data_IF_798280830887
#
_entry.id   IF_798280830887
#
_cell.length_a   1.000
_cell.length_b   1.000
_cell.length_c   1.000
_cell.angle_alpha   90.00
_cell.angle_beta   90.00
_cell.angle_gamma   90.00
#
_symmetry.space_group_name_H-M   'P 1'
#
loop_
_entity.id
_entity.type
_entity.pdbx_description
1 polymer ?
#
# COMPACT_ATOMS: atom_id res chain seq x y z
N UNK A 1 12.79 15.49 -37.04
CA UNK A 1 12.30 14.38 -35.96
C UNK A 1 13.55 14.98 -34.68
N UNK A 2 12.47 14.61 -33.77
CA UNK A 2 12.83 15.45 -32.62
C UNK A 2 14.15 14.04 -31.99
N UNK A 3 15.42 14.20 -31.51
CA UNK A 3 16.05 13.42 -30.89
C UNK A 3 15.77 13.26 -29.54
N UNK A 4 15.27 12.62 -29.12
CA UNK A 4 15.12 12.44 -28.01
C UNK A 4 16.25 12.12 -27.20
N UNK A 5 16.29 13.27 -26.44
CA UNK A 5 17.50 13.53 -25.76
C UNK A 5 17.87 12.11 -24.50
N UNK A 6 18.20 11.01 -24.55
CA UNK A 6 18.20 9.80 -23.64
C UNK A 6 19.03 10.66 -22.42
N UNK A 7 18.60 11.06 -21.09
CA UNK A 7 18.95 11.41 -19.98
C UNK A 7 20.64 10.52 -19.69
N UNK A 8 21.79 11.22 -19.42
CA UNK A 8 22.69 11.05 -19.18
C UNK A 8 22.91 9.60 -18.50
N UNK A 9 23.57 8.07 -18.87
CA UNK A 9 23.59 6.98 -17.94
C UNK A 9 23.82 7.30 -16.62
N UNK A 10 24.51 8.55 -16.17
CA UNK A 10 24.69 8.92 -15.26
C UNK A 10 23.33 8.96 -14.30
N UNK A 11 22.61 9.99 -14.90
CA UNK A 11 21.48 10.84 -14.41
C UNK A 11 20.49 9.68 -14.33
N UNK A 12 20.19 8.52 -15.32
CA UNK A 12 19.40 7.27 -15.70
C UNK A 12 19.95 6.56 -13.96
N UNK A 13 21.32 6.09 -13.57
CA UNK A 13 21.58 5.25 -12.93
C UNK A 13 21.36 5.94 -11.16
N UNK A 14 21.54 7.50 -11.37
CA UNK A 14 20.46 8.31 -10.24
C UNK A 14 19.20 8.08 -10.07
N UNK A 15 18.92 8.01 -10.64
CA UNK A 15 17.27 7.35 -10.95
C UNK A 15 17.21 6.54 -10.29
N UNK A 16 17.70 5.26 -10.80
CA UNK A 16 17.17 4.00 -10.16
C UNK A 16 17.93 4.12 -8.93
N UNK A 17 18.93 4.69 -8.64
CA UNK A 17 19.42 4.37 -6.78
C UNK A 17 18.30 5.05 -6.10
N UNK A 18 17.80 6.16 -6.59
CA UNK A 18 16.66 6.37 -5.83
C UNK A 18 15.44 5.58 -5.50
N UNK A 19 14.89 5.25 -6.70
CA UNK A 19 13.81 4.20 -7.00
C UNK A 19 14.41 3.14 -5.55
N UNK A 20 15.19 2.39 -6.08
CA UNK A 20 15.91 1.68 -5.25
C UNK A 20 15.63 1.85 -3.33
N UNK A 21 16.03 2.95 -3.30
CA UNK A 21 15.20 3.24 -1.88
C UNK A 21 14.33 2.85 -1.51
N UNK A 22 13.25 2.63 -2.10
CA UNK A 22 11.77 2.12 -1.68
C UNK A 22 11.71 0.95 -1.23
N UNK A 23 12.68 0.35 -1.26
CA UNK A 23 13.01 -1.26 -0.58
C UNK A 23 13.94 -1.03 0.43
N UNK A 24 13.70 -0.16 1.09
CA UNK A 24 14.40 0.13 2.46
C UNK A 24 13.46 1.68 3.39
N UNK A 25 12.21 1.37 2.43
CA UNK A 25 11.23 2.45 3.22
C UNK A 25 10.29 1.52 3.25
N UNK A 26 10.37 0.80 5.06
CA UNK A 26 9.48 -0.04 5.36
C UNK A 26 7.99 1.38 5.53
N UNK A 27 6.42 0.34 5.16
CA UNK A 27 5.23 0.82 5.25
C UNK A 27 5.10 1.44 7.05
N UNK A 28 5.15 2.84 6.96
CA UNK A 28 4.77 3.52 8.17
C UNK A 28 3.86 3.22 9.26
N UNK A 29 2.56 2.46 8.56
CA UNK A 29 1.43 2.10 9.34
C UNK A 29 1.84 0.97 9.90
N UNK A 30 2.65 -0.18 9.64
CA UNK A 30 3.00 -1.33 10.14
C UNK A 30 3.86 -1.21 11.10
N UNK A 31 5.00 -0.19 11.00
CA UNK A 31 5.85 -0.12 11.88
C UNK A 31 5.52 0.52 13.26
N UNK A 32 4.55 0.90 12.86
CA UNK A 32 3.60 1.84 14.14
C UNK A 32 2.81 0.78 15.34
N UNK A 33 2.04 0.06 14.27
CA UNK A 33 1.52 -1.27 15.06
C UNK A 33 2.96 -2.40 15.27
N UNK A 34 4.31 -2.02 15.24
CA UNK A 34 5.00 -2.93 15.67
C UNK A 34 4.72 -4.12 15.16
N UNK A 35 5.01 -4.41 13.63
CA UNK A 35 4.78 -5.56 13.19
C UNK A 35 6.12 -5.96 13.29
N UNK A 36 6.75 -6.85 13.10
CA UNK A 36 8.35 -7.41 13.57
C UNK A 36 9.03 -7.22 12.01
N UNK A 37 8.85 -7.19 10.80
CA UNK A 37 9.15 -7.05 9.57
C UNK A 37 8.18 -6.69 8.57
N UNK A 38 7.81 -5.64 8.73
CA UNK A 38 7.01 -5.13 7.94
C UNK A 38 7.58 -4.92 6.25
N UNK A 39 6.68 -4.62 5.35
CA UNK A 39 7.06 -4.89 4.00
C UNK A 39 7.65 -3.40 3.11
N UNK A 40 8.30 -3.22 2.48
CA UNK A 40 8.50 -2.01 2.21
C UNK A 40 7.57 -1.65 1.20
N UNK A 41 7.74 -0.48 0.95
CA UNK A 41 6.73 0.38 -0.18
C UNK A 41 6.45 -0.27 -1.47
N UNK A 42 8.38 -0.63 -2.07
CA UNK A 42 7.93 -1.61 -3.04
C UNK A 42 7.37 -2.70 -3.04
N UNK A 43 7.51 -3.37 -1.95
CA UNK A 43 6.92 -4.50 -2.38
C UNK A 43 4.81 -4.28 -2.53
N UNK A 44 4.63 -3.46 -1.45
CA UNK A 44 2.88 -3.01 -1.16
C UNK A 44 3.18 -2.86 -3.44
N UNK A 45 3.74 -1.71 -3.86
CA UNK A 45 3.69 -0.94 -5.29
C UNK A 45 4.00 -2.56 -6.27
N UNK A 46 4.48 -3.79 -6.08
CA UNK A 46 4.58 -4.71 -6.92
C UNK A 46 3.45 -5.64 -7.13
N UNK A 47 2.58 -6.25 -4.94
CA UNK A 47 1.14 -6.44 -5.44
C UNK A 47 0.46 -5.78 -6.49
N UNK A 48 0.17 -4.56 -5.81
CA UNK A 48 -0.79 -3.56 -6.38
C UNK A 48 -0.26 -4.03 -7.87
N UNK A 49 0.82 -3.67 -8.64
CA UNK A 49 0.86 -4.04 -9.95
C UNK A 49 0.36 -4.97 -10.45
N UNK A 50 0.78 -6.22 -9.91
CA UNK A 50 0.04 -7.72 -10.14
C UNK A 50 -1.22 -7.75 -9.85
N UNK A 51 -1.93 -7.18 -9.10
CA UNK A 51 -3.39 -7.07 -8.93
C UNK A 51 -3.85 -6.18 -10.36
N UNK A 52 -3.18 -4.81 -11.17
CA UNK A 52 -4.10 -4.25 -11.75
C UNK A 52 -4.05 -4.98 -12.84
N UNK A 53 -2.47 -6.07 -13.10
CA UNK A 53 -2.56 -7.15 -14.31
C UNK A 53 -4.12 -8.26 -14.42
N UNK A 54 -4.26 -8.49 -13.13
CA UNK A 54 -5.38 -9.49 -13.01
C UNK A 54 -6.88 -8.59 -13.56
N UNK A 55 -6.96 -7.68 -13.56
CA UNK A 55 -8.59 -7.33 -14.06
C UNK A 55 -9.00 -7.45 -14.99
N UNK A 56 -10.34 -7.49 -14.76
CA UNK A 56 -11.14 -8.38 -16.38
C UNK A 56 -11.98 -7.38 -16.81
N UNK A 57 -12.11 -5.91 -16.01
CA UNK A 57 -12.79 -4.45 -16.22
C UNK A 57 -12.13 -3.68 -17.90
N UNK A 58 -12.79 -4.60 -18.81
CA UNK A 58 -12.47 -3.79 -20.23
C UNK A 58 -12.71 -2.54 -20.24
N UNK A 59 -13.29 -1.85 -19.64
CA UNK A 59 -13.07 -0.56 -19.66
C UNK A 59 -11.87 0.33 -19.32
N UNK A 60 -11.18 -0.48 -18.32
CA UNK A 60 -10.02 0.37 -18.00
C UNK A 60 -8.84 0.33 -19.25
N UNK A 61 -7.80 1.01 -19.12
CA UNK A 61 -6.51 0.40 -19.50
C UNK A 61 -6.18 -0.09 -18.53
N UNK A 62 -5.52 -1.35 -18.74
CA UNK A 62 -4.98 -2.48 -17.71
C UNK A 62 -3.29 -1.75 -17.72
N UNK A 63 -2.83 -1.44 -18.56
CA UNK A 63 -1.33 -1.00 -18.94
C UNK A 63 -1.03 0.11 -17.80
N UNK A 64 -2.04 1.17 -18.50
CA UNK A 64 -2.34 2.57 -17.25
C UNK A 64 -2.46 2.37 -16.00
N UNK A 65 -3.10 1.20 -15.70
CA UNK A 65 -3.29 1.40 -13.98
C UNK A 65 -2.00 0.55 -13.78
N UNK A 66 -1.14 -0.58 -14.33
CA UNK A 66 0.03 -1.10 -13.87
C UNK A 66 0.97 -0.05 -13.50
N UNK A 67 1.19 1.00 -14.40
CA UNK A 67 1.94 1.66 -14.53
C UNK A 67 1.85 2.95 -13.01
N UNK A 68 0.90 3.51 -13.25
CA UNK A 68 0.27 4.01 -12.04
C UNK A 68 0.23 3.22 -10.76
N UNK A 69 0.15 2.13 -10.64
CA UNK A 69 0.54 1.35 -9.46
C UNK A 69 2.31 1.70 -9.07
N UNK A 70 2.73 1.25 -9.98
CA UNK A 70 4.45 1.11 -10.30
C UNK A 70 4.96 2.37 -9.77
N UNK A 71 4.13 3.81 -10.13
CA UNK A 71 4.89 5.27 -9.20
C UNK A 71 4.01 5.94 -8.52
N UNK A 72 3.01 5.40 -8.23
CA UNK A 72 2.18 6.45 -7.10
C UNK A 72 2.83 7.09 -6.06
N UNK A 73 3.47 5.80 -5.04
CA UNK A 73 4.45 6.27 -4.03
C UNK A 73 5.70 6.49 -4.58
N UNK A 74 5.96 6.43 -5.55
CA UNK A 74 7.53 6.96 -5.88
C UNK A 74 8.59 7.90 -5.42
N UNK A 75 7.18 8.78 -4.70
CA UNK A 75 7.94 10.39 -3.96
C UNK A 75 8.75 9.70 -2.89
N UNK A 76 7.59 9.09 -1.96
CA UNK A 76 8.20 8.25 -0.87
C UNK A 76 9.76 7.69 -0.84
N UNK A 77 10.45 7.46 -1.89
CA UNK A 77 12.15 7.24 -2.07
C UNK A 77 12.85 8.15 -1.78
N UNK A 78 12.13 9.54 -1.32
CA UNK A 78 12.50 11.04 -0.88
C UNK A 78 12.22 11.31 0.29
N UNK A 79 10.82 11.01 0.70
CA UNK A 79 9.69 12.61 1.48
C UNK A 79 9.76 10.70 2.62
N UNK A 80 10.25 9.58 2.41
CA UNK A 80 9.19 8.41 3.37
C UNK A 80 7.98 8.47 3.41
N UNK A 81 7.42 7.39 3.77
CA UNK A 81 5.95 7.26 3.91
C UNK A 81 5.60 7.71 5.51
N UNK A 82 5.10 8.61 4.79
CA UNK A 82 3.83 9.96 5.67
C UNK A 82 2.66 9.10 6.16
N UNK A 83 2.74 8.37 7.60
CA UNK A 83 1.35 8.00 7.91
C UNK A 83 0.80 8.87 8.26
N UNK A 84 -1.11 8.99 8.60
CA UNK A 84 -1.93 9.60 9.24
C UNK A 84 -1.36 10.18 10.54
N UNK A 85 -0.82 9.11 11.45
CA UNK A 85 -0.34 9.68 12.94
C UNK A 85 1.34 10.65 13.06
N UNK A 86 1.41 10.87 11.45
CA UNK A 86 2.52 11.80 11.44
C UNK A 86 2.13 13.59 11.49
N UNK A 87 0.79 13.44 11.70
CA UNK A 87 0.23 15.05 11.30
C UNK A 87 0.51 15.61 10.88
N UNK A 88 0.82 15.47 9.39
CA UNK A 88 0.79 16.10 8.78
C UNK A 88 -0.19 16.61 7.92
N UNK A 89 -0.12 18.05 7.50
CA UNK A 89 -1.77 18.19 6.48
C UNK A 89 -1.45 17.37 5.06
N UNK A 90 -2.68 17.69 4.92
CA UNK A 90 -2.40 16.94 2.96
C UNK A 90 -2.09 18.04 2.01
N UNK A 91 -1.65 19.06 2.60
CA UNK A 91 -1.38 19.85 1.72
C UNK A 91 -0.04 20.08 1.79
N UNK A 92 0.73 19.61 2.41
CA UNK A 92 2.24 19.39 3.00
C UNK A 92 2.42 18.35 2.61
N UNK A 93 2.18 17.38 3.09
CA UNK A 93 2.26 16.03 1.94
C UNK A 93 2.27 16.13 0.80
N UNK A 94 1.83 16.59 -0.05
CA UNK A 94 1.26 17.32 -1.21
C UNK A 94 2.46 18.18 -1.65
N UNK A 95 2.62 19.17 -1.20
CA UNK A 95 3.86 19.81 -1.66
C UNK A 95 5.55 19.25 -1.61
N UNK A 96 5.46 18.04 -0.61
CA UNK A 96 6.94 17.98 -0.56
C UNK A 96 7.16 16.18 -1.58
N UNK A 97 5.70 15.79 -1.79
CA UNK A 97 6.00 14.75 -2.60
C UNK A 97 6.01 15.11 -4.21
N UNK A 98 5.57 15.97 -4.55
CA UNK A 98 5.70 17.11 -5.41
C UNK A 98 7.11 17.65 -5.97
N UNK A 99 7.50 18.31 -4.84
CA UNK A 99 8.91 18.47 -4.90
C UNK A 99 10.27 17.27 -5.25
N UNK A 100 9.26 16.53 -3.97
CA UNK A 100 10.41 15.16 -4.66
C UNK A 100 10.19 14.38 -6.09
N UNK A 101 8.87 14.05 -6.63
CA UNK A 101 8.24 13.65 -7.97
C UNK A 101 9.27 14.87 -8.89
N UNK A 102 9.32 15.83 -8.71
CA UNK A 102 10.03 16.77 -9.86
C UNK A 102 11.00 17.00 -9.73
N UNK A 103 11.82 16.73 -8.63
CA UNK A 103 13.53 16.38 -8.42
C UNK A 103 13.60 14.89 -8.83
N UNK A 104 13.03 13.55 -8.85
CA UNK A 104 13.37 12.31 -9.57
C UNK A 104 12.97 12.65 -10.65
N UNK A 105 12.24 13.14 -11.83
CA UNK A 105 11.64 12.72 -12.73
C UNK A 105 12.81 14.02 -13.53
N UNK A 106 13.26 14.83 -12.92
CA UNK A 106 13.96 16.10 -14.05
C UNK A 106 15.12 15.17 -14.06
N UNK A 107 15.46 13.93 -13.61
CA UNK A 107 17.24 12.81 -13.81
C UNK A 107 16.49 12.04 -15.15
N UNK A 108 15.17 12.70 -16.01
CA UNK A 108 15.10 11.69 -16.81
C UNK A 108 14.90 12.51 -18.10
N UNK A 109 14.85 12.25 -19.89
CA UNK A 109 14.34 12.45 -20.89
C UNK A 109 12.96 12.98 -20.46
N UNK A 110 13.33 14.10 -21.25
CA UNK A 110 11.63 15.21 -21.29
C UNK A 110 10.87 13.72 -21.34
N UNK A 111 10.54 12.99 -22.58
CA UNK A 111 9.29 12.58 -22.58
C UNK A 111 9.18 11.36 -21.34
N UNK A 112 9.95 11.10 -21.14
CA UNK A 112 9.85 10.09 -20.26
C UNK A 112 9.59 10.62 -18.38
N UNK A 113 10.17 11.82 -18.53
CA UNK A 113 9.74 12.57 -17.32
C UNK A 113 9.12 12.95 -16.97
N UNK A 114 7.75 13.52 -18.15
CA UNK A 114 6.15 14.19 -18.33
C UNK A 114 5.63 12.51 -18.20
N UNK A 115 5.62 11.43 -18.64
CA UNK A 115 4.92 10.41 -18.84
C UNK A 115 5.06 10.17 -17.03
N UNK A 116 6.13 9.96 -16.18
CA UNK A 116 5.72 9.78 -14.80
C UNK A 116 5.35 10.63 -13.95
N UNK A 117 5.96 12.27 -14.26
CA UNK A 117 5.35 13.13 -13.72
C UNK A 117 3.63 12.97 -13.47
N UNK A 118 3.20 12.71 -14.89
CA UNK A 118 1.62 13.04 -15.54
C UNK A 118 0.87 11.79 -14.96
N UNK A 119 1.70 10.70 -14.51
CA UNK A 119 1.13 9.18 -14.23
C UNK A 119 0.60 9.70 -12.27
N UNK A 120 1.79 10.39 -11.92
CA UNK A 120 2.02 10.76 -10.44
C UNK A 120 1.07 11.80 -10.04
N UNK A 121 0.58 12.68 -11.07
CA UNK A 121 -0.40 13.41 -10.88
C UNK A 121 -1.51 13.08 -11.16
N UNK A 122 -2.08 12.19 -11.94
CA UNK A 122 -3.17 11.48 -12.67
C UNK A 122 -3.28 10.57 -11.02
N UNK A 123 -2.77 9.99 -10.50
CA UNK A 123 -3.19 9.40 -9.32
C UNK A 123 -2.91 10.27 -8.17
N UNK A 124 -2.69 11.28 -7.97
CA UNK A 124 -2.88 12.20 -6.79
C UNK A 124 -4.02 12.93 -6.91
N UNK A 125 -4.69 13.27 -8.28
CA UNK A 125 -5.50 14.31 -8.51
C UNK A 125 -6.97 13.17 -8.79
N UNK A 126 -6.67 11.71 -8.79
CA UNK A 126 -7.56 10.94 -9.01
C UNK A 126 -8.88 11.34 -10.05
N UNK A 127 -8.06 11.58 -11.28
CA UNK A 127 -8.60 12.20 -12.24
C UNK A 127 -9.19 11.29 -13.51
N UNK A 128 -8.70 10.30 -13.32
CA UNK A 128 -9.13 8.74 -14.45
C UNK A 128 -10.05 8.08 -13.85
N UNK A 129 -10.37 6.87 -14.67
CA UNK A 129 -11.07 5.64 -13.85
C UNK A 129 -10.14 5.14 -13.41
N UNK A 130 -9.13 4.51 -14.29
CA UNK A 130 -7.49 4.17 -13.97
C UNK A 130 -7.08 4.30 -12.45
N UNK A 131 -6.78 5.83 -11.81
CA UNK A 131 -6.13 6.49 -11.01
C UNK A 131 -7.45 5.90 -9.83
N UNK A 132 -8.59 5.96 -9.78
CA UNK A 132 -10.26 5.87 -8.78
C UNK A 132 -9.28 4.54 -8.63
N UNK A 133 -9.47 3.25 -9.30
CA UNK A 133 -9.41 1.76 -9.52
C UNK A 133 -7.92 1.66 -8.89
N UNK A 134 -6.86 1.98 -8.95
CA UNK A 134 -5.87 1.88 -8.79
C UNK A 134 -5.89 2.30 -6.98
N UNK A 135 -6.62 3.10 -6.59
CA UNK A 135 -7.07 3.63 -5.54
C UNK A 135 -7.77 2.62 -4.69
N UNK A 136 -8.41 2.23 -5.08
CA UNK A 136 -9.34 1.44 -4.41
C UNK A 136 -8.38 -0.27 -4.29
N UNK A 137 -7.45 -0.47 -4.93
CA UNK A 137 -6.29 -1.45 -5.21
C UNK A 137 -4.77 -1.16 -4.21
N UNK A 138 -4.89 -0.26 -3.88
CA UNK A 138 -3.79 0.13 -2.82
C UNK A 138 -4.62 0.01 -1.38
N UNK A 139 -6.01 0.69 -1.21
CA UNK A 139 -6.68 0.30 0.02
C UNK A 139 -7.11 -1.25 0.34
N UNK A 140 -7.07 -1.70 -0.69
CA UNK A 140 -7.52 -3.17 -0.57
C UNK A 140 -6.65 -4.05 -0.54
N UNK A 141 -5.27 -3.88 -1.18
CA UNK A 141 -3.95 -4.64 -0.51
C UNK A 141 -3.52 -4.48 0.74
N UNK A 142 -3.42 -3.12 1.42
CA UNK A 142 -3.39 -2.61 2.35
C UNK A 142 -4.04 -3.33 3.70
N UNK A 143 -5.28 -3.82 3.24
CA UNK A 143 -6.40 -4.51 3.95
C UNK A 143 -6.00 -6.07 4.25
N UNK A 144 -5.59 -6.76 2.61
CA UNK A 144 -4.66 -8.09 2.82
C UNK A 144 -3.79 -8.21 3.69
N UNK A 145 -2.74 -7.25 3.44
CA UNK A 145 -1.78 -7.56 4.03
C UNK A 145 -1.82 -7.36 5.52
N UNK A 146 -2.69 -6.58 6.05
CA UNK A 146 -3.28 -6.29 7.33
C UNK A 146 -3.35 -7.95 7.92
N UNK A 147 -4.36 -8.92 6.96
CA UNK A 147 -4.69 -10.06 7.69
C UNK A 147 -3.77 -10.96 7.80
N UNK A 148 -3.10 -10.78 6.51
CA UNK A 148 -1.50 -11.91 6.45
C UNK A 148 -0.79 -11.28 7.59
N UNK A 149 -0.85 -10.40 8.31
CA UNK A 149 0.30 -10.30 9.37
C UNK A 149 -0.52 -11.08 10.62
N UNK A 150 -2.08 -10.43 10.91
CA UNK A 150 -2.88 -10.99 11.91
C UNK A 150 -2.46 -12.18 11.99
N UNK A 151 -2.42 -13.22 10.17
CA UNK A 151 -2.34 -14.70 10.54
C UNK A 151 -0.85 -15.33 10.99
N UNK A 152 0.46 -14.15 10.56
CA UNK A 152 1.69 -14.65 11.10
C UNK A 152 1.85 -14.51 12.16
N UNK A 153 1.86 -13.64 12.57
CA UNK A 153 1.62 -13.25 14.16
C UNK A 153 0.69 -14.03 15.34
N UNK A 154 -0.04 -15.02 14.94
CA UNK A 154 -1.19 -15.26 15.42
C UNK A 154 -2.04 -14.56 16.53
N UNK A 155 -2.37 -13.59 16.03
CA UNK A 155 -3.30 -12.20 16.64
C UNK A 155 -4.10 -11.84 15.47
N UNK A 156 -5.52 -12.80 15.76
CA UNK A 156 -6.38 -12.28 14.79
C UNK A 156 -6.77 -10.93 15.60
N UNK A 157 -7.65 -10.10 15.04
CA UNK A 157 -8.19 -8.44 14.84
C UNK A 157 -7.30 -7.70 15.37
N UNK A 158 -6.22 -7.84 15.24
CA UNK A 158 -5.00 -6.76 15.68
C UNK A 158 -4.97 -5.49 15.18
N UNK A 159 -5.62 -5.83 13.59
CA UNK A 159 -5.29 -4.77 13.01
C UNK A 159 -6.70 -4.31 12.48
N UNK A 160 -7.24 -4.41 13.10
CA UNK A 160 -8.76 -4.09 12.87
C UNK A 160 -9.22 -2.38 12.23
N UNK A 161 -8.05 -1.48 13.05
CA UNK A 161 -8.04 -0.12 12.41
C UNK A 161 -8.08 0.35 10.77
N UNK A 162 -7.13 -0.43 10.33
CA UNK A 162 -6.73 -0.63 8.96
C UNK A 162 -8.00 -1.15 8.51
N UNK A 163 -8.80 -1.78 8.80
CA UNK A 163 -10.60 -2.11 8.08
C UNK A 163 -11.24 -1.25 8.22
N UNK A 164 -11.52 -0.60 9.67
CA UNK A 164 -11.97 0.50 9.92
C UNK A 164 -11.90 1.79 9.13
N UNK A 165 -10.55 2.26 8.68
CA UNK A 165 -10.23 2.80 7.82
C UNK A 165 -10.77 3.01 6.42
N UNK A 166 -11.09 1.77 5.86
CA UNK A 166 -11.54 1.54 4.30
C UNK A 166 -13.10 1.31 4.17
N UNK A 167 -13.95 1.49 5.45
CA UNK A 167 -15.12 1.51 5.16
C UNK A 167 -16.16 2.14 4.37
N UNK A 168 -16.50 2.15 3.40
CA UNK A 168 -17.40 2.85 2.44
C UNK A 168 -16.63 3.21 1.15
N UNK A 169 -15.33 2.79 1.35
CA UNK A 169 -14.20 3.13 0.25
C UNK A 169 -14.46 2.53 -1.32
N UNK A 170 -14.70 1.26 -0.68
CA UNK A 170 -14.85 0.23 -1.93
C UNK A 170 -16.17 0.69 -2.67
N UNK A 171 -16.06 0.83 -4.27
CA UNK A 171 -17.02 0.52 -5.01
C UNK A 171 -16.91 -0.25 -6.61
N UNK A 172 -16.18 -0.53 -6.81
CA UNK A 172 -15.12 -1.58 -8.17
C UNK A 172 -15.83 -1.97 -7.97
N UNK A 173 -16.58 -3.01 -8.45
CA UNK A 173 -17.35 -4.39 -8.60
C UNK A 173 -16.35 -5.54 -8.38
N UNK A 174 -15.33 -5.82 -9.27
CA UNK A 174 -14.11 -6.31 -8.87
C UNK A 174 -13.69 -6.55 -7.10
N UNK A 175 -13.50 -5.30 -6.85
CA UNK A 175 -12.40 -5.38 -5.61
C UNK A 175 -13.99 -5.21 -4.00
N UNK A 176 -15.05 -4.72 -4.45
CA UNK A 176 -15.69 -5.40 -3.62
C UNK A 176 -16.24 -6.47 -3.44
N UNK A 177 -16.19 -7.70 -4.30
CA UNK A 177 -16.42 -9.10 -4.45
C UNK A 177 -15.01 -9.22 -3.72
N UNK A 178 -13.49 -8.94 -4.26
CA UNK A 178 -12.77 -9.18 -3.11
C UNK A 178 -12.74 -9.14 -2.07
N UNK A 179 -12.91 -7.82 -1.35
CA UNK A 179 -13.07 -7.43 -0.42
C UNK A 179 -14.08 -8.60 1.22
N UNK A 180 -14.70 -8.53 0.47
CA UNK A 180 -16.48 -9.26 0.60
C UNK A 180 -15.43 -11.43 0.84
N UNK A 181 -14.89 -11.69 -0.36
CA UNK A 181 -14.37 -13.35 0.40
C UNK A 181 -13.24 -12.55 1.31
N UNK A 182 -12.58 -12.06 1.46
CA UNK A 182 -11.41 -11.28 2.57
C UNK A 182 -11.99 -11.07 4.17
N UNK A 183 -12.82 -10.33 3.59
CA UNK A 183 -13.74 -10.21 5.43
C UNK A 183 -14.28 -11.77 5.77
N UNK A 184 -14.77 -12.65 4.76
CA UNK A 184 -15.33 -13.66 5.38
C UNK A 184 -14.45 -14.50 5.90
N UNK A 185 -13.27 -14.67 5.37
CA UNK A 185 -12.42 -15.67 5.43
C UNK A 185 -11.35 -15.17 7.25
N UNK A 186 -11.68 -14.13 6.74
CA UNK A 186 -11.15 -13.42 8.44
C UNK A 186 -11.55 -13.34 9.24
N UNK A 187 -12.76 -13.30 9.12
CA UNK A 187 -14.23 -13.28 10.34
C UNK A 187 -14.07 -15.12 10.89
N UNK A 188 -14.28 -15.93 9.55
CA UNK A 188 -13.85 -17.10 9.98
C UNK A 188 -12.92 -17.94 11.12
N UNK A 189 -11.62 -17.24 10.59
CA UNK A 189 -10.67 -17.10 11.15
C UNK A 189 -10.44 -17.05 12.83
N UNK A 190 -11.10 -15.36 12.63
CA UNK A 190 -11.38 -14.92 14.44
C UNK A 190 -12.09 -16.09 15.08
N UNK A 191 -13.51 -16.27 14.42
CA UNK A 191 -14.22 -17.26 14.96
C UNK A 191 -13.47 -18.65 15.59
N UNK A 192 -12.41 -19.18 14.54
CA UNK A 192 -11.43 -20.45 15.39
C UNK A 192 -10.83 -20.02 16.31
N UNK A 193 -9.95 -19.00 15.92
CA UNK A 193 -9.37 -18.57 17.37
C UNK A 193 -9.71 -18.48 18.83
N UNK A 194 -11.03 -18.25 18.76
CA UNK A 194 -11.86 -17.70 20.19
C UNK A 194 -12.44 -18.99 20.87
N UNK A 195 -12.29 -20.28 19.98
CA UNK A 195 -12.92 -21.81 20.26
C UNK A 195 -11.64 -21.97 20.82
N UNK A 196 -10.21 -21.75 20.44
CA UNK A 196 -8.97 -22.90 21.10
C UNK A 196 -8.21 -21.83 22.44
N UNK A 197 -8.84 -20.68 22.51
CA UNK A 197 -8.32 -19.99 24.43
C UNK A 197 -8.48 -21.02 25.07
N UNK A 198 -7.84 -21.59 26.15
CA UNK A 198 -8.43 -22.37 27.25
C UNK A 198 -9.06 -21.41 28.53
N UNK A 199 -10.17 -22.10 28.58
CA UNK A 199 -10.81 -21.64 29.91
C UNK A 199 -9.92 -21.28 31.18
N UNK A 200 -9.13 -20.25 31.84
CA UNK A 200 -8.40 -20.14 33.41
C UNK A 200 -9.40 -21.28 33.71
N UNK A 201 -8.89 -22.35 34.55
CA UNK A 201 -9.06 -23.50 35.09
C UNK A 201 -9.14 -22.37 36.11
N UNK A 202 -9.97 -22.72 37.19
CA UNK A 202 -10.65 -22.43 38.59
C UNK A 202 -9.34 -22.52 39.35
N UNK A 203 -8.40 -21.81 40.23
CA UNK A 203 -7.79 -21.76 40.77
C UNK A 203 -8.41 -22.36 42.37
N UNK A 204 -8.77 -23.64 42.72
CA UNK A 204 -9.14 -24.56 43.50
C UNK A 204 -8.40 -24.32 44.60
N UNK A 205 -8.68 -23.20 45.60
CA UNK A 205 -8.42 -23.41 46.93
C UNK A 205 -8.50 -24.31 47.30
N UNK A 206 -6.99 -25.31 47.63
CA UNK A 206 -6.69 -26.12 48.50
C UNK A 206 -6.28 -25.63 50.06
N UNK A 207 -7.42 -25.43 50.88
CA UNK A 207 -7.62 -24.73 52.12
C UNK A 207 -7.30 -26.51 52.88
N UNK A 208 -6.20 -27.03 53.48
CA UNK A 208 -6.56 -28.33 53.98
C UNK A 208 -5.63 -27.89 55.64
N UNK A 209 -6.16 -28.56 56.41
CA UNK A 209 -6.15 -28.15 57.79
C UNK A 209 -4.49 -29.01 58.58
N UNK A 210 -4.31 -28.40 59.68
CA UNK A 210 -3.30 -29.19 61.06
C UNK A 210 -1.78 -29.05 60.73
#
# INVERSE_FOLDING_TARGET
MAVSVLASTKNLLHFMKLVGQLKRVPRTGWVYRKVEKPESVSDHMYRMAVMACLTEDKKLNKDRCIRLALVHDMAECIVGDIAPADNISKEEKHRREKEAMAHLTQLLGEDMKKEIYELWEEYEFQSTAEAKFVKELDQFEMILQAFEYEELERRPGQLQDFYDSTRGRFNHPEIVQLVTALNTERNSNGAAANLEEPHPQARKEHTSPH
#
